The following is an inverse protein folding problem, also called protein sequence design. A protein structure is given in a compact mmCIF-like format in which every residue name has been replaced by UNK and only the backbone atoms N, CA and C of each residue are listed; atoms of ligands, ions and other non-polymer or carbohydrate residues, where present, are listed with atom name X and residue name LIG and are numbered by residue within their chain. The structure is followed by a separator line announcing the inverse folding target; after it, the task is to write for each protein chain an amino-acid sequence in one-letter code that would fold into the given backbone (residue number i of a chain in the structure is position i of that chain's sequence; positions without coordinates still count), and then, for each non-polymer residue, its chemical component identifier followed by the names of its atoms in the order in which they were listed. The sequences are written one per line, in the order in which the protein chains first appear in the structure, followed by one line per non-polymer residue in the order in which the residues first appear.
data_IF_654733149318
#
_entry.id   IF_654733149318
#
_cell.length_a   1.000
_cell.length_b   1.000
_cell.length_c   1.000
_cell.angle_alpha   90.00
_cell.angle_beta   90.00
_cell.angle_gamma   90.00
#
_symmetry.space_group_name_H-M   'P 1'
#
loop_
_entity.id
_entity.type
_entity.pdbx_description
1 polymer ?
#
# COMPACT_ATOMS: atom_id res chain seq x y z
N UNK A 1 2.67 21.27 3.69
CA UNK A 1 2.84 21.13 2.66
C UNK A 1 4.43 20.31 2.49
N UNK A 2 4.98 19.32 2.38
CA UNK A 2 6.40 18.69 1.87
C UNK A 2 6.44 18.83 0.17
N UNK A 3 6.88 19.37 -0.17
CA UNK A 3 7.04 19.10 -1.58
C UNK A 3 7.87 18.11 -2.39
N UNK A 4 7.15 17.48 -2.84
CA UNK A 4 8.03 16.42 -3.64
C UNK A 4 9.36 16.25 -4.18
N UNK A 5 9.96 17.44 -4.32
CA UNK A 5 11.14 18.06 -4.47
C UNK A 5 12.61 17.71 -2.96
N UNK A 6 11.72 17.83 -2.31
CA UNK A 6 11.84 17.63 -1.30
C UNK A 6 12.13 16.40 0.14
N UNK A 7 11.16 15.37 -0.26
CA UNK A 7 10.73 13.81 -0.56
C UNK A 7 12.44 12.75 -0.59
N UNK A 8 12.80 12.77 0.50
CA UNK A 8 14.14 11.87 0.98
C UNK A 8 13.48 10.00 0.79
N UNK A 9 13.15 9.46 -0.63
CA UNK A 9 12.67 8.51 -0.77
C UNK A 9 13.61 7.33 -0.15
N UNK A 10 15.12 7.27 -0.47
CA UNK A 10 15.62 6.72 1.24
C UNK A 10 15.84 6.12 1.81
N UNK A 11 14.68 7.13 2.45
CA UNK A 11 14.58 7.31 4.19
C UNK A 11 12.82 7.36 4.88
N UNK A 12 12.11 7.67 3.66
CA UNK A 12 11.06 7.44 3.67
C UNK A 12 9.85 6.02 3.33
N UNK A 13 8.99 6.09 3.85
CA UNK A 13 8.26 4.89 3.20
C UNK A 13 7.57 5.14 1.73
N UNK A 14 7.77 3.83 0.65
CA UNK A 14 7.30 4.26 -0.66
C UNK A 14 6.15 4.46 -0.70
N UNK A 15 5.64 4.01 0.25
CA UNK A 15 3.88 3.96 0.04
C UNK A 15 3.53 5.92 0.17
N UNK A 16 4.32 6.54 0.98
CA UNK A 16 4.52 8.06 0.84
C UNK A 16 4.58 8.83 0.35
N UNK A 17 5.79 8.42 -0.45
CA UNK A 17 6.51 8.93 -1.50
C UNK A 17 4.98 9.10 -2.80
N UNK A 18 4.43 7.39 -2.91
CA UNK A 18 3.35 7.64 -4.18
C UNK A 18 2.37 8.37 -3.85
N UNK A 19 1.55 8.26 -2.73
CA UNK A 19 0.72 9.38 -2.33
C UNK A 19 1.74 10.61 -2.61
N UNK A 20 2.11 11.56 -2.29
CA UNK A 20 3.14 12.66 -3.04
C UNK A 20 2.84 13.18 -4.44
N UNK A 21 3.33 11.82 -4.80
CA UNK A 21 3.85 12.34 -6.38
C UNK A 21 2.19 11.77 -6.97
N UNK A 22 1.30 11.21 -6.37
CA UNK A 22 -0.19 11.08 -7.04
C UNK A 22 -1.08 12.78 -6.66
N UNK A 23 -1.06 13.28 -5.82
CA UNK A 23 -1.29 14.62 -4.85
C UNK A 23 -0.63 15.83 -6.22
N UNK A 24 0.16 15.22 -6.48
CA UNK A 24 1.19 16.73 -7.50
C UNK A 24 0.78 16.49 -8.83
N UNK A 25 0.49 15.14 -9.34
CA UNK A 25 -0.03 14.80 -10.89
C UNK A 25 -1.51 15.00 -10.84
N UNK A 26 -2.23 14.50 -9.98
CA UNK A 26 -4.03 15.06 -9.77
C UNK A 26 -4.62 15.40 -8.48
N UNK A 27 -4.73 16.89 -8.73
CA UNK A 27 -5.68 17.54 -7.48
C UNK A 27 -6.90 17.22 -6.98
N UNK A 28 -7.54 16.04 -7.81
CA UNK A 28 -8.52 15.39 -7.07
C UNK A 28 -8.53 13.92 -6.47
N UNK A 29 -6.99 13.64 -6.07
CA UNK A 29 -6.26 12.80 -5.43
C UNK A 29 -6.56 12.19 -4.31
N UNK A 30 -7.75 11.80 -3.80
CA UNK A 30 -8.24 11.12 -2.66
C UNK A 30 -7.01 10.66 -1.50
N UNK A 31 -6.20 11.52 -1.49
CA UNK A 31 -5.29 10.86 -0.33
C UNK A 31 -5.47 10.11 0.82
N UNK A 32 -6.72 10.92 1.77
CA UNK A 32 -7.22 10.35 2.83
C UNK A 32 -7.90 9.02 2.87
N UNK A 33 -8.73 8.88 2.16
CA UNK A 33 -9.57 7.73 1.36
C UNK A 33 -8.36 6.50 0.83
N UNK A 34 -6.98 6.63 0.54
CA UNK A 34 -5.78 5.91 -0.20
C UNK A 34 -5.52 5.58 1.98
N UNK A 35 -4.84 6.90 2.45
CA UNK A 35 -4.70 6.28 3.93
C UNK A 35 -5.77 5.07 4.19
N UNK A 36 -6.52 5.57 4.50
CA UNK A 36 -7.91 4.93 5.37
C UNK A 36 -7.96 4.01 4.41
N UNK A 37 -7.77 3.22 3.28
CA UNK A 37 -7.74 1.67 2.20
C UNK A 37 -6.92 0.93 2.33
N UNK A 38 -5.19 1.86 2.58
CA UNK A 38 -4.04 0.78 3.39
C UNK A 38 -4.06 0.15 4.62
N UNK A 39 -4.61 1.50 5.13
CA UNK A 39 -5.14 1.00 6.91
C UNK A 39 -5.58 -0.35 7.17
N UNK A 40 -6.60 0.21 6.38
CA UNK A 40 -7.97 -1.11 6.83
C UNK A 40 -7.65 -2.67 5.86
N UNK A 41 -6.39 -2.54 5.12
CA UNK A 41 -5.96 -3.96 4.24
C UNK A 41 -5.11 -4.55 5.14
N UNK A 42 -4.16 -3.87 5.64
CA UNK A 42 -2.80 -3.86 6.84
C UNK A 42 -3.58 -4.05 7.69
N UNK A 43 -4.64 -3.73 8.49
CA UNK A 43 -5.55 -4.56 9.67
C UNK A 43 -5.97 -5.86 9.00
N UNK A 44 -6.84 -6.13 8.36
CA UNK A 44 -7.30 -6.91 7.50
C UNK A 44 -6.10 -7.97 7.53
N UNK A 45 -5.27 -8.18 6.76
CA UNK A 45 -4.26 -9.62 6.34
C UNK A 45 -3.75 -9.56 7.80
N UNK A 46 -3.36 -8.99 8.72
CA UNK A 46 -2.44 -8.86 10.31
C UNK A 46 -3.67 -10.20 11.28
N UNK A 47 -5.02 -9.61 10.72
CA UNK A 47 -6.17 -10.71 11.61
C UNK A 47 -5.85 -12.03 10.27
N UNK A 48 -6.26 -12.04 9.35
CA UNK A 48 -6.09 -13.63 8.60
C UNK A 48 -5.08 -14.32 8.62
N UNK A 49 -4.00 -13.81 8.62
CA UNK A 49 -2.23 -14.07 8.30
C UNK A 49 -1.35 -13.94 10.05
N UNK A 50 -1.54 -14.80 10.64
CA UNK A 50 -1.16 -15.71 11.87
C UNK A 50 0.41 -15.47 12.11
N UNK A 51 0.90 -14.68 12.79
CA UNK A 51 2.41 -14.12 13.19
C UNK A 51 2.75 -16.00 13.41
N UNK A 52 2.32 -16.73 13.70
CA UNK A 52 3.11 -18.12 14.62
C UNK A 52 3.38 -18.67 13.66
N UNK A 53 2.45 -18.81 12.39
CA UNK A 53 3.73 -19.31 10.64
C UNK A 53 4.51 -19.32 10.45
N UNK A 54 5.42 -19.95 9.44
CA UNK A 54 6.77 -19.63 8.84
C UNK A 54 6.24 -18.24 7.98
N UNK A 55 7.52 -17.60 7.53
CA UNK A 55 7.69 -16.27 7.26
C UNK A 55 7.35 -16.83 6.17
N UNK A 56 7.57 -17.70 4.71
CA UNK A 56 6.91 -18.35 3.37
C UNK A 56 5.64 -18.38 3.68
N UNK A 57 5.24 -18.93 4.56
CA UNK A 57 3.68 -19.48 4.20
C UNK A 57 2.57 -17.86 4.12
N UNK A 58 3.41 -17.39 5.64
CA UNK A 58 3.00 -15.66 5.68
C UNK A 58 2.74 -15.20 4.47
N UNK A 59 3.80 -15.12 3.49
CA UNK A 59 4.17 -14.39 2.26
C UNK A 59 3.55 -15.25 1.56
N UNK A 60 3.03 -16.45 1.30
CA UNK A 60 1.98 -16.64 0.42
C UNK A 60 0.83 -16.53 0.04
N UNK A 61 0.19 -16.63 1.69
CA UNK A 61 -1.10 -16.07 2.25
C UNK A 61 -0.95 -14.22 1.96
N UNK A 62 -0.52 -13.42 1.98
CA UNK A 62 -0.35 -12.19 1.45
C UNK A 62 -0.41 -11.89 0.16
N UNK A 63 0.57 -12.79 -0.47
CA UNK A 63 -0.10 -12.72 -1.92
C UNK A 63 -0.91 -13.10 -2.53
N UNK A 64 -1.73 -14.22 -2.14
CA UNK A 64 -3.08 -14.51 -2.46
C UNK A 64 -4.18 -13.43 -1.83
N UNK A 65 -3.98 -12.87 -1.37
CA UNK A 65 -4.85 -11.36 -0.29
C UNK A 65 -4.78 -10.54 -1.79
N UNK A 66 -3.47 -10.11 -2.03
CA UNK A 66 -3.13 -9.06 -2.70
C UNK A 66 -3.72 -9.11 -4.36
N UNK A 67 -3.31 -10.45 -5.11
CA UNK A 67 -4.13 -10.80 -6.12
C UNK A 67 -5.04 -11.61 -6.25
N UNK A 68 -5.93 -12.03 -5.18
CA UNK A 68 -6.58 -12.98 -5.02
C UNK A 68 -8.02 -12.16 -4.92
N UNK A 69 -8.12 -11.98 -3.31
CA UNK A 69 -9.39 -11.13 -2.91
C UNK A 69 -9.00 -10.04 -2.91
N UNK A 70 -8.46 -8.92 -2.72
CA UNK A 70 -8.06 -7.60 -3.20
C UNK A 70 -8.14 -7.38 -4.47
N UNK A 71 -7.76 -7.93 -5.62
CA UNK A 71 -7.74 -7.68 -6.63
C UNK A 71 -6.96 -6.69 -7.50
N UNK A 72 -5.63 -7.04 -6.79
CA UNK A 72 -4.66 -5.84 -6.67
C UNK A 72 -3.87 -6.46 -8.18
N UNK A 73 -3.82 -6.30 -9.04
CA UNK A 73 -3.42 -6.52 -10.40
C UNK A 73 -2.67 -5.15 -11.30
N UNK A 74 -1.77 -5.60 -12.34
CA UNK A 74 -1.30 -5.13 -12.95
C UNK A 74 -2.44 -4.28 -13.98
N UNK A 75 -2.18 -3.00 -14.16
CA UNK A 75 -3.28 -2.00 -15.23
C UNK A 75 -2.60 -2.95 -16.54
N UNK A 76 -3.23 -3.58 -17.15
CA UNK A 76 -3.64 -4.32 -18.64
C UNK A 76 -3.49 -2.89 -19.09
N UNK A 77 -2.49 -2.38 -19.92
CA UNK A 77 -2.46 -1.16 -20.86
C UNK A 77 -2.98 -0.85 -22.17
#
# INVERSE_FOLDING_TARGET
MRSLADFEFNKAPLCEGMILACEAIRRDFPSQDVYDELERLVSLAKEEISQLLPLEEQLEKLIALFYGDWGFKASRG
#
